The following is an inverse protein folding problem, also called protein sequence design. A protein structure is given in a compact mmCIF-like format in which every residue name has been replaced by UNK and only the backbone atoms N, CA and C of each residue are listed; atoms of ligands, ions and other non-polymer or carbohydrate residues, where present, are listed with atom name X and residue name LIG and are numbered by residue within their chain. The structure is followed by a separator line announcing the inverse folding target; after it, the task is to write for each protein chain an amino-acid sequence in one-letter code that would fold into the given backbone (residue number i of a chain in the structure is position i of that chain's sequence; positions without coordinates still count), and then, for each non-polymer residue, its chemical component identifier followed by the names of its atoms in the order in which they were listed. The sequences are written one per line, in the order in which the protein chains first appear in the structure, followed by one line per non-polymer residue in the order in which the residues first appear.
data_IF_913384990173
#
_entry.id   IF_913384990173
#
_cell.length_a   1.000
_cell.length_b   1.000
_cell.length_c   1.000
_cell.angle_alpha   90.00
_cell.angle_beta   90.00
_cell.angle_gamma   90.00
#
_symmetry.space_group_name_H-M   'P 1'
#
loop_
_entity.id
_entity.type
_entity.pdbx_description
1 polymer ?
#
# COMPACT_ATOMS: atom_id res chain seq x y z
N UNK A 1 4.12 -24.70 -11.92
CA UNK A 1 2.67 -25.12 -11.98
C UNK A 1 1.24 -25.21 -12.97
N UNK A 2 1.55 -24.38 -13.51
CA UNK A 2 0.48 -24.11 -14.97
C UNK A 2 0.35 -25.59 -15.89
N UNK A 3 2.18 -25.82 -15.99
CA UNK A 3 1.85 -27.45 -16.48
C UNK A 3 1.12 -28.32 -15.83
N UNK A 4 1.46 -28.82 -14.45
CA UNK A 4 0.75 -29.45 -13.61
C UNK A 4 -0.92 -29.54 -13.72
N UNK A 5 -1.16 -28.37 -13.38
CA UNK A 5 -2.47 -28.23 -13.67
C UNK A 5 -3.21 -28.43 -14.63
N UNK A 6 -2.62 -28.17 -16.15
CA UNK A 6 -3.28 -28.60 -17.43
C UNK A 6 -3.70 -30.24 -17.78
N UNK A 7 -2.33 -30.77 -16.76
CA UNK A 7 -2.23 -32.31 -16.48
C UNK A 7 -3.71 -32.78 -16.11
N UNK A 8 -3.82 -32.30 -14.48
CA UNK A 8 -4.77 -32.77 -13.66
C UNK A 8 -5.99 -32.28 -13.98
N UNK A 9 -5.97 -31.57 -15.28
CA UNK A 9 -7.74 -30.83 -15.74
C UNK A 9 -8.14 -29.31 -14.50
N UNK A 10 -7.34 -29.10 -13.76
CA UNK A 10 -7.35 -28.41 -13.02
C UNK A 10 -7.37 -26.45 -13.38
N UNK A 11 -7.47 -26.69 -14.40
CA UNK A 11 -7.16 -25.62 -15.29
C UNK A 11 -8.56 -24.42 -15.32
N UNK A 12 -8.98 -23.52 -14.35
CA UNK A 12 -10.37 -22.70 -14.55
C UNK A 12 -10.00 -21.13 -15.29
N UNK A 13 -10.50 -20.76 -16.19
CA UNK A 13 -11.05 -19.86 -16.52
C UNK A 13 -11.56 -18.55 -16.33
N UNK A 14 -11.40 -17.47 -16.27
CA UNK A 14 -12.63 -16.46 -15.64
C UNK A 14 -12.58 -15.33 -16.50
N UNK A 15 -13.61 -15.39 -17.39
CA UNK A 15 -13.55 -14.43 -18.43
C UNK A 15 -14.46 -13.09 -17.66
N UNK A 16 -14.01 -11.84 -17.45
CA UNK A 16 -14.39 -10.44 -17.37
C UNK A 16 -15.16 -10.19 -18.20
N UNK A 17 -16.09 -9.73 -18.08
CA UNK A 17 -17.19 -8.23 -18.93
C UNK A 17 -17.03 -7.40 -18.21
N UNK A 18 -17.49 -6.11 -18.82
CA UNK A 18 -17.79 -4.81 -18.67
C UNK A 18 -18.44 -4.18 -20.12
N UNK A 19 -19.63 -3.07 -19.73
CA UNK A 19 -20.03 -1.97 -20.91
C UNK A 19 -19.04 -1.29 -21.21
N UNK A 20 -17.91 -0.62 -20.19
CA UNK A 20 -17.07 -0.43 -20.80
C UNK A 20 -15.68 -0.31 -21.23
N UNK A 21 -13.81 -0.03 -21.60
CA UNK A 21 -13.18 -0.27 -21.42
C UNK A 21 -12.36 0.15 -19.83
N UNK A 22 -12.99 0.99 -19.06
CA UNK A 22 -12.40 1.72 -17.82
C UNK A 22 -12.87 0.83 -16.70
N UNK A 23 -14.17 0.11 -16.57
CA UNK A 23 -14.81 -0.64 -15.95
C UNK A 23 -14.32 -1.94 -16.29
N UNK A 24 -14.07 -2.31 -17.26
CA UNK A 24 -13.18 -3.70 -17.30
C UNK A 24 -12.17 -3.47 -16.72
N UNK A 25 -11.02 -3.04 -16.99
CA UNK A 25 -9.82 -2.93 -16.25
C UNK A 25 -10.01 -3.12 -14.65
N UNK A 26 -10.52 -1.90 -14.25
CA UNK A 26 -11.23 -2.16 -12.75
C UNK A 26 -11.88 -3.12 -12.20
N UNK A 27 -13.14 -3.94 -13.20
CA UNK A 27 -12.91 -5.09 -12.64
C UNK A 27 -12.34 -6.57 -12.71
N UNK A 28 -11.32 -6.29 -14.05
CA UNK A 28 -10.12 -6.94 -14.13
C UNK A 28 -9.53 -7.39 -12.80
N UNK A 29 -8.87 -6.08 -12.60
CA UNK A 29 -8.15 -5.87 -11.53
C UNK A 29 -8.35 -6.34 -10.18
N UNK A 30 -9.90 -6.19 -9.87
CA UNK A 30 -10.55 -6.60 -8.65
C UNK A 30 -10.98 -8.03 -8.43
N UNK A 31 -11.09 -8.86 -9.83
CA UNK A 31 -10.93 -10.49 -9.43
C UNK A 31 -9.25 -11.16 -9.62
N UNK A 32 -8.39 -10.37 -9.96
CA UNK A 32 -7.21 -10.75 -9.69
C UNK A 32 -6.69 -10.34 -8.55
N UNK A 33 -7.08 -9.50 -7.70
CA UNK A 33 -7.02 -8.68 -6.72
C UNK A 33 -7.35 -10.29 -5.52
N UNK A 34 -8.58 -10.75 -5.79
CA UNK A 34 -9.72 -11.80 -5.42
C UNK A 34 -9.18 -12.84 -5.35
N UNK A 35 -8.53 -13.35 -6.25
CA UNK A 35 -7.73 -14.54 -6.93
C UNK A 35 -6.39 -14.75 -5.82
N UNK A 36 -5.57 -13.50 -5.90
CA UNK A 36 -4.37 -13.65 -4.79
C UNK A 36 -4.30 -13.24 -3.45
N UNK A 37 -5.39 -12.64 -2.98
CA UNK A 37 -5.80 -13.19 -1.15
C UNK A 37 -6.60 -14.30 -0.98
N UNK A 38 -7.26 -14.63 -2.37
CA UNK A 38 -7.76 -16.69 -1.28
C UNK A 38 -6.60 -17.28 -1.65
N UNK A 39 -5.59 -17.04 -2.44
CA UNK A 39 -4.27 -18.17 -2.49
C UNK A 39 -3.45 -17.68 -1.12
N UNK A 40 -3.61 -16.36 -0.69
CA UNK A 40 -2.26 -15.61 0.58
C UNK A 40 -3.35 -16.40 1.52
N UNK A 41 -4.70 -16.60 1.48
CA UNK A 41 -5.66 -17.16 2.87
C UNK A 41 -5.46 -18.71 3.17
N UNK A 42 -5.11 -19.51 1.74
CA UNK A 42 -4.95 -21.06 1.67
C UNK A 42 -3.62 -21.22 2.13
N UNK A 43 -2.65 -20.19 2.17
CA UNK A 43 -1.16 -20.02 2.39
C UNK A 43 -0.79 -20.38 4.04
N UNK A 44 -1.27 -19.14 4.27
CA UNK A 44 -1.08 -18.89 6.11
C UNK A 44 -2.12 -18.91 6.48
N UNK A 45 -3.44 -19.28 6.44
CA UNK A 45 -4.70 -18.38 7.05
C UNK A 45 -4.88 -17.33 6.81
N UNK A 46 -6.48 -17.31 7.69
CA UNK A 46 -7.55 -15.46 7.70
C UNK A 46 -7.33 -15.60 9.03
N UNK A 47 -7.66 -13.98 8.95
CA UNK A 47 -7.69 -13.34 10.38
C UNK A 47 -8.77 -12.65 10.47
N UNK A 48 -9.20 -11.72 11.48
CA UNK A 48 -10.47 -10.91 11.45
C UNK A 48 -10.18 -9.29 10.86
N UNK A 49 -10.40 -9.23 9.35
CA UNK A 49 -10.19 -8.26 8.81
C UNK A 49 -10.56 -6.46 9.23
N UNK A 50 -10.57 -5.70 8.84
CA UNK A 50 -10.76 -3.88 9.06
C UNK A 50 -9.72 -3.88 10.18
N UNK A 51 -8.77 -4.05 10.15
CA UNK A 51 -7.51 -3.94 10.92
C UNK A 51 -6.88 -4.34 12.43
N UNK A 52 -8.94 -5.10 12.52
CA UNK A 52 -8.18 -5.57 13.64
C UNK A 52 -7.42 -6.50 14.19
N UNK A 53 -6.79 -7.55 13.48
CA UNK A 53 -5.75 -8.19 13.46
C UNK A 53 -4.56 -7.37 14.16
N UNK A 54 -4.42 -6.03 13.51
CA UNK A 54 -2.80 -4.93 13.60
C UNK A 54 -3.26 -4.70 15.59
N UNK A 55 -4.76 -4.47 15.84
CA UNK A 55 -5.19 -3.96 16.93
C UNK A 55 -4.85 -4.88 18.02
N UNK A 56 -5.39 -6.01 17.60
CA UNK A 56 -4.67 -7.20 18.56
C UNK A 56 -2.93 -7.65 19.07
N UNK A 57 -2.21 -7.25 17.40
CA UNK A 57 -0.83 -6.95 17.71
C UNK A 57 -0.30 -6.41 18.70
N UNK A 58 -1.12 -5.55 19.11
CA UNK A 58 -0.43 -4.35 20.19
C UNK A 58 -0.11 -5.06 21.40
N UNK A 59 -1.25 -6.29 22.02
CA UNK A 59 -0.75 -6.82 23.34
C UNK A 59 0.94 -7.53 22.84
N UNK A 60 0.60 -7.61 21.88
CA UNK A 60 1.92 -9.01 21.99
C UNK A 60 3.42 -7.94 22.25
N UNK A 61 3.20 -6.49 21.66
CA UNK A 61 4.50 -5.32 22.12
C UNK A 61 4.40 -5.31 23.63
N UNK A 62 3.27 -4.71 24.02
CA UNK A 62 2.70 -4.38 25.99
C UNK A 62 3.32 -5.49 26.29
N UNK A 63 3.30 -6.72 25.79
CA UNK A 63 4.06 -7.53 26.57
C UNK A 63 5.32 -8.18 27.40
N UNK A 64 6.21 -7.13 26.27
CA UNK A 64 7.90 -7.46 26.26
C UNK A 64 8.47 -6.84 27.69
N UNK A 65 9.46 -7.27 28.00
CA UNK A 65 9.95 -7.01 29.03
C UNK A 65 10.59 -5.37 28.72
N UNK A 66 11.13 -5.01 27.78
CA UNK A 66 11.53 -3.84 27.05
C UNK A 66 10.90 -2.84 27.23
N UNK A 67 9.30 -3.12 26.52
CA UNK A 67 8.54 -2.19 26.53
C UNK A 67 7.53 -1.68 27.52
N UNK A 68 7.54 -2.70 28.62
CA UNK A 68 7.04 -2.68 29.88
C UNK A 68 8.15 -1.88 31.30
N UNK A 69 9.32 -2.28 30.58
CA UNK A 69 10.51 -1.24 31.64
C UNK A 69 10.35 0.17 31.28
N UNK A 70 10.07 0.59 29.96
CA UNK A 70 9.78 1.90 29.95
C UNK A 70 8.74 2.37 30.12
N UNK A 71 7.74 1.94 29.04
CA UNK A 71 6.33 2.40 28.99
C UNK A 71 5.39 1.78 30.61
N UNK A 72 5.25 0.59 31.18
CA UNK A 72 4.73 0.14 31.73
C UNK A 72 4.62 0.66 32.95
N UNK A 73 6.17 1.24 33.03
CA UNK A 73 6.60 1.68 34.65
C UNK A 73 7.08 3.36 34.71
N UNK A 74 6.50 3.97 33.35
CA UNK A 74 6.58 5.74 32.96
C UNK A 74 7.91 5.91 33.44
N UNK A 75 8.45 4.98 33.26
CA UNK A 75 10.31 5.68 33.29
C UNK A 75 10.63 6.46 32.09
N UNK A 76 11.96 7.39 32.50
CA UNK A 76 12.20 8.53 31.61
C UNK A 76 13.59 7.80 30.91
N UNK A 77 14.51 8.77 29.77
CA UNK A 77 15.85 8.14 29.64
C UNK A 77 16.84 7.78 30.65
N UNK A 78 16.56 9.47 31.74
CA UNK A 78 17.52 9.21 32.50
C UNK A 78 17.03 8.14 33.97
N UNK A 79 16.46 7.84 34.07
CA UNK A 79 15.84 6.57 34.76
C UNK A 79 16.71 4.80 34.23
N UNK A 80 16.91 4.90 32.68
CA UNK A 80 17.23 3.58 32.57
C UNK A 80 18.16 3.81 31.46
N UNK A 81 18.79 4.41 31.03
CA UNK A 81 19.51 5.34 29.81
C UNK A 81 19.05 5.05 28.87
N UNK A 82 19.57 6.20 28.10
CA UNK A 82 19.49 6.24 26.47
C UNK A 82 18.75 5.07 25.51
N UNK A 83 19.93 4.37 25.34
CA UNK A 83 20.13 2.92 24.45
C UNK A 83 18.58 1.97 24.78
N UNK A 84 18.41 1.89 26.03
CA UNK A 84 16.82 0.81 26.19
C UNK A 84 15.68 1.65 26.13
N UNK A 85 16.27 3.43 26.64
CA UNK A 85 14.35 4.26 26.33
C UNK A 85 14.38 4.01 24.67
N UNK A 86 15.65 4.36 23.72
CA UNK A 86 15.19 4.56 22.49
C UNK A 86 15.02 3.31 22.17
N UNK A 87 15.51 2.22 22.29
CA UNK A 87 15.10 0.73 21.57
C UNK A 87 13.54 0.81 22.16
N UNK A 88 12.90 0.72 23.59
CA UNK A 88 11.25 0.74 23.75
C UNK A 88 10.42 1.94 22.83
N UNK A 89 10.79 3.05 22.66
CA UNK A 89 10.57 4.04 22.01
C UNK A 89 10.06 3.67 20.46
N UNK A 90 10.96 2.74 19.68
CA UNK A 90 10.74 2.10 18.80
C UNK A 90 9.62 1.31 18.93
N UNK A 91 9.57 0.40 19.70
CA UNK A 91 8.41 -0.75 20.18
C UNK A 91 7.49 0.14 20.37
N UNK A 92 7.11 1.06 20.96
CA UNK A 92 6.27 1.98 21.04
C UNK A 92 5.41 2.84 19.48
N UNK A 93 6.46 3.03 19.05
CA UNK A 93 6.02 3.39 17.49
C UNK A 93 5.60 2.81 16.76
N UNK A 94 6.20 1.44 16.65
CA UNK A 94 4.80 -0.14 15.89
C UNK A 94 3.59 0.04 16.25
N UNK A 95 3.69 -0.28 17.95
CA UNK A 95 2.79 0.13 18.49
C UNK A 95 1.68 0.67 18.03
N UNK A 96 2.21 2.13 18.03
CA UNK A 96 0.93 3.59 17.56
C UNK A 96 0.86 3.17 15.99
N UNK A 97 1.59 2.67 15.53
CA UNK A 97 1.39 2.04 13.90
C UNK A 97 0.11 1.50 13.54
N UNK A 98 0.49 0.52 14.23
CA UNK A 98 -0.67 -0.73 14.59
C UNK A 98 -2.23 -0.41 14.52
N UNK A 99 -2.45 0.91 14.99
CA UNK A 99 -3.93 1.45 15.50
C UNK A 99 -4.17 2.15 13.80
N UNK A 100 -3.23 2.48 12.78
CA UNK A 100 -3.55 3.76 11.42
C UNK A 100 -4.55 2.77 11.17
N UNK A 101 -4.45 1.37 10.39
CA UNK A 101 -5.02 1.00 9.56
C UNK A 101 -6.17 0.99 9.94
N UNK A 102 -7.35 0.49 11.08
CA UNK A 102 -8.08 0.08 11.90
C UNK A 102 -8.77 2.09 11.72
N UNK A 103 -8.27 2.50 12.46
CA UNK A 103 -8.57 4.15 12.51
C UNK A 103 -8.87 5.04 10.83
N UNK A 104 -8.05 4.06 10.13
CA UNK A 104 -7.84 4.93 8.94
C UNK A 104 -9.26 4.39 7.88
N UNK A 105 -9.56 3.11 8.11
CA UNK A 105 -10.96 2.34 7.80
C UNK A 105 -11.96 2.96 8.44
N UNK A 106 -12.29 3.60 9.81
CA UNK A 106 -13.22 4.29 10.10
C UNK A 106 -13.49 5.47 9.94
N UNK A 107 -12.56 6.66 10.06
CA UNK A 107 -12.39 7.64 9.03
C UNK A 107 -12.73 8.06 8.06
N UNK A 108 -12.44 6.96 7.01
CA UNK A 108 -13.06 7.13 5.86
C UNK A 108 -14.47 6.66 5.45
N UNK A 109 -15.17 6.10 6.41
CA UNK A 109 -16.66 5.59 6.57
C UNK A 109 -17.07 6.26 7.39
N UNK A 110 -16.78 7.83 7.83
CA UNK A 110 -17.68 8.95 8.09
C UNK A 110 -17.92 8.27 9.94
N UNK A 111 -16.87 7.72 10.52
CA UNK A 111 -16.73 7.29 12.12
C UNK A 111 -15.93 7.85 12.42
N UNK A 112 -15.87 8.20 14.14
CA UNK A 112 -14.59 8.58 14.40
C UNK A 112 -13.64 7.58 14.76
N UNK A 113 -12.28 7.55 14.25
CA UNK A 113 -11.73 6.26 14.19
C UNK A 113 -11.02 6.30 15.20
N UNK A 114 -10.34 7.37 16.25
CA UNK A 114 -9.93 6.91 17.29
C UNK A 114 -10.83 5.90 18.37
N UNK A 115 -12.34 6.51 18.57
CA UNK A 115 -12.89 5.91 18.93
C UNK A 115 -13.40 4.15 18.82
N UNK A 116 -13.03 4.25 17.50
CA UNK A 116 -13.20 3.01 17.05
C UNK A 116 -12.03 2.34 17.57
N UNK A 117 -10.81 2.26 17.30
CA UNK A 117 -9.44 2.04 17.82
C UNK A 117 -9.89 1.95 19.31
N UNK A 118 -10.40 2.47 20.11
CA UNK A 118 -10.27 2.64 21.58
C UNK A 118 -11.28 1.21 21.80
N UNK A 119 -12.17 1.34 21.09
CA UNK A 119 -13.53 0.69 21.61
C UNK A 119 -12.86 -0.96 20.61
N UNK A 120 -12.47 -1.56 19.87
CA UNK A 120 -11.91 -2.77 19.28
C UNK A 120 -10.83 -2.64 20.25
N UNK A 121 -9.96 -2.04 20.49
CA UNK A 121 -8.80 -2.65 21.34
C UNK A 121 -9.34 -3.57 23.13
N UNK A 122 -10.29 -2.61 23.52
CA UNK A 122 -11.24 -2.97 24.71
C UNK A 122 -11.52 -4.32 24.58
N UNK A 123 -12.09 -4.84 23.28
CA UNK A 123 -12.47 -5.66 23.16
C UNK A 123 -13.83 -6.37 23.24
N UNK A 124 -14.43 -7.55 23.12
CA UNK A 124 -15.35 -7.78 24.23
C UNK A 124 -15.78 -9.95 24.34
N UNK A 125 -15.64 -9.88 25.41
CA UNK A 125 -15.45 -10.70 26.32
C UNK A 125 -16.26 -12.17 25.70
N UNK A 126 -17.36 -11.87 25.03
CA UNK A 126 -17.93 -13.12 23.76
C UNK A 126 -17.49 -13.29 23.23
N UNK A 127 -17.22 -12.69 21.99
CA UNK A 127 -16.65 -12.32 20.92
C UNK A 127 -15.17 -12.43 20.71
N UNK A 128 -14.28 -12.41 21.66
CA UNK A 128 -13.00 -12.22 21.53
C UNK A 128 -12.29 -11.78 20.92
N UNK A 129 -11.23 -12.62 20.05
CA UNK A 129 -10.08 -11.66 19.45
C UNK A 129 -10.75 -11.04 18.37
N UNK A 130 -11.80 -12.18 17.70
CA UNK A 130 -12.71 -11.52 16.60
C UNK A 130 -13.55 -9.76 16.47
N UNK A 131 -13.59 -9.39 18.16
CA UNK A 131 -14.39 -8.21 17.84
C UNK A 131 -13.69 -7.18 17.58
N UNK A 132 -14.62 -6.27 16.47
CA UNK A 132 -14.46 -5.03 15.58
C UNK A 132 -15.55 -4.80 14.86
N UNK A 133 -14.94 -3.51 14.18
CA UNK A 133 -15.88 -2.77 13.42
C UNK A 133 -16.28 -2.84 12.10
N UNK A 134 -16.99 -2.90 11.51
CA UNK A 134 -17.52 -3.56 10.46
C UNK A 134 -17.65 -1.79 9.61
N UNK A 135 -16.67 -1.21 8.63
CA UNK A 135 -17.54 0.01 8.22
C UNK A 135 -17.79 -0.26 7.51
N UNK A 136 -18.57 -1.37 6.56
CA UNK A 136 -19.57 -1.19 5.79
C UNK A 136 -21.08 -1.22 6.22
N UNK A 137 -21.42 -1.56 7.23
CA UNK A 137 -22.40 -1.12 8.05
C UNK A 137 -22.68 -0.37 9.46
N UNK A 138 -21.38 -0.11 9.75
CA UNK A 138 -20.96 0.81 10.80
C UNK A 138 -21.48 0.15 12.27
N UNK A 139 -21.18 -1.41 12.25
CA UNK A 139 -21.82 -1.62 13.47
C UNK A 139 -20.15 -2.82 14.05
N UNK A 140 -20.57 -2.95 15.24
CA UNK A 140 -19.56 -3.24 15.61
C UNK A 140 -20.16 -5.15 16.32
N UNK A 141 -18.91 -5.49 16.10
CA UNK A 141 -19.11 -7.14 15.88
C UNK A 141 -18.15 -8.78 15.80
N UNK A 142 -18.51 -9.57 15.05
CA UNK A 142 -17.67 -10.36 15.30
C UNK A 142 -17.12 -10.76 13.78
N UNK A 143 -16.28 -9.92 13.49
CA UNK A 143 -15.75 -9.64 12.01
C UNK A 143 -15.70 -10.84 10.94
N UNK A 144 -15.74 -12.47 11.48
CA UNK A 144 -15.40 -13.18 10.97
C UNK A 144 -16.90 -13.82 10.30
N UNK A 145 -17.84 -14.20 11.48
CA UNK A 145 -18.62 -14.22 11.10
C UNK A 145 -20.25 -13.12 10.38
N UNK A 146 -19.09 -11.59 10.13
CA UNK A 146 -19.93 -10.76 8.88
C UNK A 146 -18.82 -11.18 8.08
N UNK A 147 -18.53 -12.00 8.06
CA UNK A 147 -17.65 -12.13 6.47
C UNK A 147 -16.67 -11.06 6.10
N UNK A 148 -15.69 -10.55 6.97
CA UNK A 148 -14.84 -9.51 7.33
C UNK A 148 -13.67 -10.03 7.77
N UNK A 149 -13.30 -10.32 6.93
CA UNK A 149 -11.79 -11.49 6.99
C UNK A 149 -10.63 -10.68 6.20
N UNK A 150 -9.31 -11.12 6.68
CA UNK A 150 -8.05 -10.87 5.70
C UNK A 150 -7.47 -11.60 5.65
N UNK A 151 -6.48 -12.22 4.63
CA UNK A 151 -5.53 -13.32 4.70
C UNK A 151 -4.46 -12.76 6.06
N UNK A 152 -3.94 -13.46 6.80
CA UNK A 152 -3.01 -13.10 7.78
C UNK A 152 -1.41 -12.68 6.73
N UNK A 153 -1.06 -13.77 5.78
CA UNK A 153 -0.28 -13.54 4.99
C UNK A 153 -0.05 -12.11 4.37
N UNK A 154 -1.26 -11.05 4.16
CA UNK A 154 -1.08 -10.14 3.75
C UNK A 154 -0.99 -9.34 4.64
N UNK A 155 -1.45 -8.88 5.65
CA UNK A 155 -1.54 -8.35 7.17
C UNK A 155 -0.32 -8.15 7.41
N UNK A 156 0.68 -9.43 7.26
CA UNK A 156 1.91 -10.07 8.04
C UNK A 156 3.28 -9.10 7.14
N UNK A 157 2.71 -9.42 5.83
CA UNK A 157 3.76 -8.86 4.54
C UNK A 157 3.65 -7.29 4.97
N UNK A 158 2.55 -6.55 4.58
CA UNK A 158 2.38 -5.43 4.75
C UNK A 158 3.20 -5.15 5.82
N UNK A 159 2.97 -5.52 7.34
CA UNK A 159 3.55 -4.96 8.06
C UNK A 159 5.33 -4.82 7.72
N UNK A 160 6.15 -6.14 7.29
CA UNK A 160 7.17 -6.39 7.39
C UNK A 160 7.41 -5.30 6.45
N UNK A 161 7.23 -4.85 5.14
CA UNK A 161 7.67 -4.18 4.36
C UNK A 161 7.43 -2.70 4.70
N UNK A 162 6.19 -2.45 5.21
CA UNK A 162 6.43 -1.10 5.93
C UNK A 162 7.39 -0.81 7.02
N UNK A 163 7.80 -1.86 8.13
CA UNK A 163 9.01 -1.64 8.56
C UNK A 163 10.12 -1.34 8.14
N UNK A 164 10.12 -2.30 6.67
CA UNK A 164 11.00 -2.33 6.50
C UNK A 164 12.03 -0.92 5.74
N UNK A 165 10.80 -0.63 4.82
CA UNK A 165 11.06 0.59 3.94
C UNK A 165 11.12 2.29 5.43
N UNK A 166 10.57 2.44 6.75
CA UNK A 166 10.57 2.83 8.05
C UNK A 166 11.98 2.82 8.12
N UNK A 167 12.40 1.71 8.34
CA UNK A 167 14.10 1.51 8.65
C UNK A 167 14.88 2.58 8.14
N UNK A 168 14.53 2.18 6.94
CA UNK A 168 15.82 2.43 5.69
C UNK A 168 15.51 4.36 6.20
N UNK A 169 14.57 4.48 5.75
CA UNK A 169 13.59 6.00 5.94
C UNK A 169 14.15 6.99 7.49
N UNK A 170 14.27 5.93 8.29
CA UNK A 170 15.04 6.67 9.59
C UNK A 170 15.79 6.72 10.16
N UNK A 171 16.71 6.03 9.33
CA UNK A 171 18.48 5.88 9.80
C UNK A 171 18.79 6.50 8.48
N UNK A 172 17.82 7.45 7.54
CA UNK A 172 18.72 8.13 6.01
C UNK A 172 19.03 9.61 6.80
N UNK A 173 20.76 9.83 6.90
CA UNK A 173 21.00 11.38 7.26
C UNK A 173 21.44 12.21 6.12
N UNK A 174 21.59 11.61 5.15
CA UNK A 174 21.58 12.39 4.05
C UNK A 174 20.82 11.98 2.69
N UNK A 175 20.32 12.39 1.64
CA UNK A 175 19.89 12.36 0.59
C UNK A 175 20.64 12.82 -0.71
N UNK A 176 21.42 12.44 -1.64
CA UNK A 176 21.87 12.84 -3.14
C UNK A 176 20.99 12.80 -4.68
N UNK A 177 20.64 13.70 -4.29
CA UNK A 177 19.55 13.80 -5.85
C UNK A 177 20.17 14.54 -7.04
N UNK A 178 19.64 14.20 -8.30
CA UNK A 178 19.93 15.25 -9.87
C UNK A 178 19.30 16.53 -9.10
N UNK A 179 20.14 17.53 -9.91
CA UNK A 179 20.06 18.96 -9.63
C UNK A 179 18.37 18.84 -10.82
N UNK A 180 18.00 19.84 -9.85
CA UNK A 180 16.52 19.79 -10.87
C UNK A 180 17.05 20.36 -12.31
N UNK A 181 16.56 20.08 -13.67
CA UNK A 181 16.60 20.26 -14.50
C UNK A 181 15.44 22.13 -15.18
N UNK A 182 15.87 22.48 -15.34
CA UNK A 182 15.09 23.84 -15.84
C UNK A 182 14.31 23.00 -17.02
N UNK A 183 12.41 22.52 -16.96
CA UNK A 183 12.11 21.94 -18.12
C UNK A 183 11.57 23.63 -19.02
N UNK A 184 12.80 23.24 -20.12
CA UNK A 184 12.25 24.42 -20.92
C UNK A 184 10.82 24.43 -21.17
N UNK A 185 10.12 25.52 -21.23
CA UNK A 185 8.42 25.53 -21.31
C UNK A 185 8.21 26.16 -22.95
N UNK A 186 9.74 26.04 -23.59
CA UNK A 186 9.43 26.07 -25.11
C UNK A 186 8.96 25.35 -25.83
N UNK A 187 8.21 24.19 -25.58
CA UNK A 187 7.81 23.01 -26.62
C UNK A 187 5.66 22.72 -26.28
N UNK A 188 5.15 23.62 -27.27
CA UNK A 188 4.17 23.05 -28.01
C UNK A 188 3.22 24.05 -27.71
N UNK A 189 3.01 25.48 -27.71
CA UNK A 189 2.13 26.51 -28.27
C UNK A 189 1.90 27.47 -29.47
N UNK A 190 1.87 26.86 -30.84
CA UNK A 190 1.43 27.37 -31.93
C UNK A 190 0.45 26.48 -32.74
N UNK A 191 -0.69 26.81 -31.86
CA UNK A 191 -1.98 26.91 -32.46
C UNK A 191 -2.75 27.99 -32.30
N UNK A 192 -2.99 28.87 -33.77
CA UNK A 192 -3.41 29.19 -33.67
C UNK A 192 -3.74 30.00 -35.97
N UNK A 193 -4.62 29.36 -35.98
CA UNK A 193 -4.52 29.70 -37.66
C UNK A 193 -5.11 30.92 -37.67
N UNK A 194 -4.23 31.77 -39.05
CA UNK A 194 -4.83 32.64 -39.61
C UNK A 194 -4.60 33.31 -40.92
N UNK A 195 -4.76 33.28 -42.08
CA UNK A 195 -4.71 34.51 -43.18
C UNK A 195 -2.99 34.90 -43.98
N UNK A 196 -3.42 34.14 -45.14
CA UNK A 196 -3.19 34.88 -46.66
C UNK A 196 -1.88 35.16 -46.68
N UNK A 197 -1.53 35.46 -48.09
CA UNK A 197 -0.44 35.79 -49.16
C UNK A 197 1.25 35.59 -49.08
N UNK A 198 1.50 35.17 -49.96
CA UNK A 198 1.47 35.63 -51.21
C UNK A 198 2.69 35.78 -51.72
N UNK A 199 3.24 35.32 -53.24
CA UNK A 199 4.58 36.06 -53.92
C UNK A 199 5.94 35.08 -53.51
N UNK A 200 7.09 34.17 -54.33
CA UNK A 200 6.82 34.39 -55.76
C UNK A 200 8.67 34.57 -56.22
N UNK A 201 8.96 33.43 -56.52
CA UNK A 201 10.14 33.63 -57.19
C UNK A 201 11.35 33.29 -56.54
N UNK A 202 12.98 32.72 -57.06
CA UNK A 202 12.55 31.96 -58.16
C UNK A 202 13.98 31.84 -58.01
N UNK A 203 14.73 30.15 -58.34
CA UNK A 203 15.81 29.73 -58.89
C UNK A 203 16.86 29.16 -58.28
N UNK A 204 17.79 28.32 -57.82
CA UNK A 204 18.06 27.47 -58.83
C UNK A 204 19.38 26.68 -58.33
N UNK A 205 19.46 26.19 -59.08
CA UNK A 205 20.97 25.17 -59.48
C UNK A 205 21.87 24.88 -58.20
N UNK A 206 22.39 23.44 -58.86
CA UNK A 206 23.54 23.01 -57.67
C UNK A 206 23.50 21.01 -57.52
N UNK A 207 24.00 20.78 -58.23
CA UNK A 207 23.71 19.28 -58.09
C UNK A 207 24.90 19.10 -56.69
N UNK A 208 24.73 17.50 -56.08
CA UNK A 208 25.90 16.82 -55.36
C UNK A 208 25.42 15.99 -54.64
N UNK A 209 26.03 14.72 -55.71
CA UNK A 209 26.37 13.41 -55.23
C UNK A 209 27.22 13.17 -54.33
N UNK A 210 26.73 12.44 -53.54
CA UNK A 210 27.60 11.31 -52.26
C UNK A 210 26.37 10.78 -51.85
N UNK A 211 25.95 9.39 -51.25
CA UNK A 211 27.25 8.23 -51.26
C UNK A 211 27.50 8.15 -50.11
N UNK A 212 27.74 6.69 -49.74
CA UNK A 212 27.60 5.61 -48.76
C UNK A 212 27.62 5.69 -47.51
N UNK A 213 26.27 5.19 -46.45
CA UNK A 213 26.89 3.15 -46.73
C UNK A 213 27.44 3.18 -45.05
N UNK A 214 26.96 2.00 -44.68
CA UNK A 214 27.60 1.50 -43.33
C UNK A 214 26.82 1.25 -41.89
N UNK A 215 26.15 0.38 -41.18
CA UNK A 215 26.70 -0.23 -40.36
C UNK A 215 27.31 -0.07 -39.43
N UNK A 216 26.78 -0.19 -38.25
CA UNK A 216 27.30 -0.06 -36.70
C UNK A 216 26.63 -0.69 -35.72
N UNK A 217 26.71 -2.43 -36.20
CA UNK A 217 26.11 -3.20 -34.76
C UNK A 217 25.04 -2.98 -33.81
#
# INVERSE_FOLDING_TARGET
QERLAKLSGGVAQINVGAASEAELKEKKARVEDALHATRAAVAEGIVPGGGVSFVRARKAIENTKEWKAVFGKHQTAEDVGHVKYDYAAGMEIVRQALAVPTRTIADNAGAKGTVVVSKVAEGDAKIGAAFGFNALTLEYGDMLKQGVLTPAKVDRTALQNASSVATVLLTADCVITEKPQEKDDHAGHAHAGAGMGGMGGMGGMGGGMGGMGGMGF
#
